data_IF_430087730951
#
_entry.id   IF_430087730951
#
_cell.length_a   1.000
_cell.length_b   1.000
_cell.length_c   1.000
_cell.angle_alpha   90.00
_cell.angle_beta   90.00
_cell.angle_gamma   90.00
#
_symmetry.space_group_name_H-M   'P 1'
#
loop_
_entity.id
_entity.type
_entity.pdbx_description
1 polymer ?
#
# COMPACT_ATOMS: atom_id res chain seq x y z
N UNK A 1 -17.90 2.16 -13.41
CA UNK A 1 -17.36 2.59 -12.24
C UNK A 1 -17.75 0.90 -11.35
N UNK A 2 -16.44 0.18 -10.99
CA UNK A 2 -16.72 -0.94 -10.33
C UNK A 2 -16.48 -0.37 -9.01
N UNK A 3 -17.29 -0.86 -8.31
CA UNK A 3 -17.38 -0.43 -6.84
C UNK A 3 -16.95 -1.55 -5.82
N UNK A 4 -15.60 -2.20 -5.90
CA UNK A 4 -15.43 -3.09 -5.31
C UNK A 4 -15.99 -2.87 -3.56
N UNK A 5 -16.81 -3.33 -3.42
CA UNK A 5 -17.38 -2.95 -1.82
C UNK A 5 -16.70 -4.34 -0.69
N UNK A 6 -15.86 -3.95 -0.11
CA UNK A 6 -15.05 -4.84 0.55
C UNK A 6 -15.76 -5.49 1.85
N UNK A 7 -16.31 -6.69 1.98
CA UNK A 7 -16.74 -6.78 2.82
C UNK A 7 -15.87 -7.84 4.25
N UNK A 8 -16.76 -8.29 5.40
CA UNK A 8 -15.65 -8.47 6.36
C UNK A 8 -15.79 -9.98 6.52
N UNK A 9 -15.77 -10.53 5.40
CA UNK A 9 -15.24 -11.81 4.85
C UNK A 9 -13.86 -11.74 4.20
N UNK A 10 -12.97 -10.90 3.51
CA UNK A 10 -12.51 -9.88 2.62
C UNK A 10 -11.35 -10.08 3.28
N UNK A 11 -9.92 -10.83 3.57
CA UNK A 11 -9.06 -10.61 4.55
C UNK A 11 -8.18 -9.32 4.45
N UNK A 12 -8.28 -8.84 2.89
CA UNK A 12 -7.70 -7.98 2.56
C UNK A 12 -8.00 -7.17 1.84
N UNK A 13 -9.04 -5.65 2.21
CA UNK A 13 -8.86 -4.66 0.63
C UNK A 13 -8.02 -3.58 1.06
N UNK A 14 -7.85 -3.01 -0.20
CA UNK A 14 -7.26 -1.86 -0.19
C UNK A 14 -8.13 -0.53 -0.21
N UNK A 15 -8.55 0.92 0.38
CA UNK A 15 -9.01 1.82 0.04
C UNK A 15 -9.01 1.97 -1.41
N UNK A 16 -10.37 2.20 -1.92
CA UNK A 16 -10.88 2.46 -3.24
C UNK A 16 -9.87 3.81 -3.76
N UNK A 17 -10.52 4.70 -4.31
CA UNK A 17 -10.08 6.04 -4.50
C UNK A 17 -11.77 6.95 -4.22
N UNK A 18 -12.74 6.18 -4.38
CA UNK A 18 -14.05 6.39 -3.91
C UNK A 18 -14.05 6.75 -2.17
N UNK A 19 -13.36 5.95 -2.01
CA UNK A 19 -13.40 5.67 -0.13
C UNK A 19 -12.35 7.16 0.18
N UNK A 20 -11.16 7.42 -0.29
CA UNK A 20 -10.12 8.43 -0.41
C UNK A 20 -10.91 9.59 -0.24
N UNK A 21 -11.70 9.56 -1.88
CA UNK A 21 -12.66 11.06 -1.57
C UNK A 21 -13.54 11.15 -0.51
N UNK A 22 -14.21 10.16 0.09
CA UNK A 22 -15.27 9.86 1.45
C UNK A 22 -14.60 10.59 2.75
N UNK A 23 -13.33 9.79 2.82
CA UNK A 23 -12.12 9.91 4.02
C UNK A 23 -11.53 11.94 4.10
N UNK A 24 -11.74 12.33 2.54
CA UNK A 24 -10.96 13.75 2.60
C UNK A 24 -12.24 14.67 2.86
N UNK A 25 -13.84 14.18 2.50
CA UNK A 25 -14.83 14.91 2.78
C UNK A 25 -14.99 14.74 4.30
N UNK A 26 -15.33 14.25 4.73
CA UNK A 26 -15.44 14.03 6.15
C UNK A 26 -14.98 14.54 6.72
N UNK A 27 -13.20 14.64 6.57
CA UNK A 27 -12.19 15.37 7.75
C UNK A 27 -12.74 17.03 6.95
N UNK A 28 -13.20 17.07 6.13
CA UNK A 28 -13.69 18.64 5.85
C UNK A 28 -14.85 19.24 7.12
N UNK A 29 -15.43 17.91 7.14
CA UNK A 29 -16.86 18.36 7.73
C UNK A 29 -15.86 18.49 9.53
N UNK A 30 -14.58 17.79 9.71
CA UNK A 30 -14.36 17.69 10.98
C UNK A 30 -14.60 16.11 11.90
N UNK A 31 -15.02 15.61 11.43
CA UNK A 31 -15.47 14.13 11.50
C UNK A 31 -13.99 13.56 12.35
N UNK A 32 -13.74 12.74 13.46
CA UNK A 32 -12.92 12.00 13.75
C UNK A 32 -12.90 10.43 13.12
N UNK A 33 -11.87 10.04 12.74
CA UNK A 33 -11.26 8.66 12.52
C UNK A 33 -12.39 7.95 13.08
N UNK A 34 -12.55 7.58 13.91
CA UNK A 34 -13.12 6.87 14.63
C UNK A 34 -15.08 6.30 13.82
N UNK A 35 -15.52 7.69 13.46
CA UNK A 35 -16.44 8.13 12.95
C UNK A 35 -16.57 7.99 11.46
N UNK A 36 -15.54 8.44 11.01
CA UNK A 36 -15.39 7.89 9.16
C UNK A 36 -15.08 6.19 9.45
N UNK A 37 -14.21 5.31 9.99
CA UNK A 37 -13.96 4.20 10.11
C UNK A 37 -15.73 3.26 10.54
N UNK A 38 -16.42 4.01 11.14
CA UNK A 38 -17.97 3.22 11.17
C UNK A 38 -18.52 3.85 9.87
N UNK A 39 -18.68 5.23 9.10
CA UNK A 39 -19.34 5.38 8.08
C UNK A 39 -19.26 4.82 6.56
N UNK A 40 -17.61 4.33 6.71
CA UNK A 40 -17.30 3.47 5.89
C UNK A 40 -17.14 1.89 6.34
N UNK A 41 -17.58 1.26 7.02
CA UNK A 41 -17.11 -0.10 7.56
C UNK A 41 -15.92 -0.24 7.22
N UNK A 42 -14.67 0.05 7.43
CA UNK A 42 -13.73 0.10 7.57
C UNK A 42 -13.12 -0.29 9.50
N UNK A 43 -12.06 -0.53 9.36
CA UNK A 43 -11.17 -0.62 10.57
C UNK A 43 -10.81 0.61 10.92
N UNK A 44 -10.74 1.24 12.58
CA UNK A 44 -10.02 2.46 12.93
C UNK A 44 -8.75 2.40 12.02
N UNK A 45 -8.11 1.32 12.48
CA UNK A 45 -6.77 1.17 12.37
C UNK A 45 -6.44 1.68 10.60
N UNK A 46 -7.46 1.27 9.77
CA UNK A 46 -6.97 1.60 8.06
C UNK A 46 -7.52 3.12 7.79
N UNK A 47 -8.32 3.50 8.56
CA UNK A 47 -8.24 5.20 8.44
C UNK A 47 -7.75 5.66 8.91
N UNK A 48 -6.95 5.68 10.11
CA UNK A 48 -6.00 6.41 10.78
C UNK A 48 -4.67 6.11 10.16
N UNK A 49 -4.03 4.76 9.07
CA UNK A 49 -2.84 5.06 8.58
C UNK A 49 -3.27 5.35 7.12
N UNK A 50 -4.59 5.52 6.78
CA UNK A 50 -4.64 5.91 5.47
C UNK A 50 -4.29 7.96 5.63
N UNK A 51 -4.99 8.25 6.67
CA UNK A 51 -5.11 9.69 6.93
C UNK A 51 -3.67 10.48 7.25
N UNK A 52 -2.80 9.12 8.16
CA UNK A 52 -1.25 9.45 7.77
C UNK A 52 -0.15 9.40 6.81
N UNK A 53 -0.83 8.60 6.46
CA UNK A 53 -0.07 8.17 4.33
C UNK A 53 -0.36 9.49 3.40
N UNK A 54 -1.50 10.09 3.75
CA UNK A 54 -2.28 11.76 3.01
C UNK A 54 -2.29 12.44 3.20
N UNK A 55 -1.70 13.05 4.99
CA UNK A 55 -1.98 13.86 5.07
C UNK A 55 0.21 14.83 5.16
N UNK A 56 -0.20 16.02 4.43
CA UNK A 56 1.16 17.03 4.17
C UNK A 56 1.06 18.24 4.87
N UNK A 57 2.09 18.80 4.63
CA UNK A 57 2.05 20.12 5.53
C UNK A 57 2.11 21.25 4.22
N UNK A 58 0.79 21.99 4.38
CA UNK A 58 0.60 23.07 3.28
C UNK A 58 0.85 24.50 3.59
N UNK A 59 0.76 25.50 3.10
CA UNK A 59 1.05 27.34 3.39
C UNK A 59 -0.17 27.76 2.89
N UNK A 60 -0.68 28.39 3.59
CA UNK A 60 -1.43 29.65 3.51
C UNK A 60 -1.36 30.93 3.47
N UNK A 61 -0.91 32.04 2.45
CA UNK A 61 -1.64 33.42 2.56
C UNK A 61 -2.54 34.12 3.86
N UNK A 62 -2.47 34.62 5.12
CA UNK A 62 -3.57 35.60 5.28
C UNK A 62 -3.38 36.50 5.95
N UNK A 63 -3.75 37.79 5.38
CA UNK A 63 -3.13 39.17 5.65
C UNK A 63 -1.73 39.37 5.82
N UNK A 64 -0.75 38.89 4.71
CA UNK A 64 0.78 38.84 4.09
C UNK A 64 1.77 37.96 5.08
N UNK A 65 1.10 36.88 5.95
CA UNK A 65 1.37 36.06 6.97
C UNK A 65 1.37 34.80 6.04
N UNK A 66 2.21 33.88 6.22
CA UNK A 66 2.19 32.26 5.80
C UNK A 66 1.78 31.74 7.26
N UNK A 67 0.95 30.95 6.90
CA UNK A 67 -0.05 29.61 8.20
C UNK A 67 0.23 28.36 7.56
N UNK A 68 1.03 27.48 8.48
CA UNK A 68 1.24 26.46 8.28
C UNK A 68 0.21 25.34 8.92
N UNK A 69 -0.12 24.45 8.06
CA UNK A 69 -1.15 23.84 8.75
C UNK A 69 -1.16 22.16 7.82
N UNK A 70 -1.56 21.13 8.49
CA UNK A 70 -1.59 19.82 8.05
C UNK A 70 -2.89 19.54 7.45
N UNK A 71 -2.64 19.15 6.13
CA UNK A 71 -4.34 18.51 5.35
C UNK A 71 -4.24 17.57 4.58
N UNK A 72 -5.11 16.96 4.73
CA UNK A 72 -5.21 15.29 4.04
C UNK A 72 -5.50 15.40 2.47
N UNK A 73 -4.96 14.81 1.43
CA UNK A 73 -5.20 15.12 0.04
C UNK A 73 -5.78 13.76 -0.57
N UNK A 74 -6.60 13.43 -0.75
CA UNK A 74 -7.18 12.17 -1.45
C UNK A 74 -5.99 11.41 -2.76
N UNK A 75 -5.75 12.47 -3.52
CA UNK A 75 -4.99 12.01 -4.51
C UNK A 75 -3.49 11.79 -4.27
N UNK A 76 -3.43 12.80 -3.16
CA UNK A 76 -1.87 12.23 -3.12
C UNK A 76 -2.04 10.75 -2.32
N UNK A 77 -2.74 10.53 -1.14
CA UNK A 77 -2.82 9.30 -1.00
C UNK A 77 -2.88 8.51 -2.06
N UNK A 78 -3.77 8.72 -3.06
CA UNK A 78 -3.91 7.28 -4.06
C UNK A 78 -2.47 7.50 -4.94
N UNK A 79 -2.22 8.63 -5.45
CA UNK A 79 -0.46 8.58 -5.87
C UNK A 79 0.52 7.77 -5.29
N UNK A 80 0.96 8.00 -3.55
CA UNK A 80 1.56 7.49 -2.94
C UNK A 80 1.41 6.19 -3.42
N UNK A 81 0.03 5.38 -3.02
CA UNK A 81 -0.51 3.75 -2.47
C UNK A 81 0.08 3.08 -4.33
N UNK A 82 -0.25 4.19 -5.80
CA UNK A 82 0.63 3.83 -6.99
C UNK A 82 1.65 3.68 -7.44
N UNK A 83 2.51 4.78 -6.74
CA UNK A 83 3.85 4.74 -6.22
C UNK A 83 4.77 3.68 -5.79
N UNK A 84 4.30 3.41 -5.04
CA UNK A 84 4.65 2.16 -3.95
C UNK A 84 4.45 1.05 -4.24
N UNK A 85 3.43 0.47 -5.04
CA UNK A 85 3.48 -0.54 -5.88
C UNK A 85 4.07 -0.70 -6.80
N UNK A 86 4.46 0.28 -8.05
CA UNK A 86 5.16 0.22 -8.77
C UNK A 86 6.70 -0.13 -8.50
N UNK A 87 7.94 -0.76 -9.17
CA UNK A 87 8.53 -1.77 -9.50
C UNK A 87 8.27 -2.97 -7.78
N UNK A 88 7.29 -3.47 -7.89
CA UNK A 88 7.18 -4.49 -7.02
C UNK A 88 7.44 -5.29 -8.16
N UNK A 89 8.22 -5.59 -8.79
CA UNK A 89 7.98 -6.81 -9.90
C UNK A 89 8.83 -8.37 -9.52
N UNK A 90 7.67 -9.18 -8.73
CA UNK A 90 8.56 -9.97 -8.49
C UNK A 90 8.83 -11.14 -9.92
N UNK A 91 10.21 -11.83 -9.89
CA UNK A 91 9.68 -12.59 -10.84
C UNK A 91 9.11 -13.51 -11.23
N UNK A 92 8.50 -13.72 -12.45
CA UNK A 92 7.30 -14.33 -12.19
C UNK A 92 7.71 -15.45 -12.68
N UNK A 93 7.27 -16.75 -12.16
CA UNK A 93 8.42 -18.37 -12.74
C UNK A 93 8.25 -18.22 -14.06
N UNK A 94 7.40 -18.12 -14.41
CA UNK A 94 7.50 -18.12 -15.97
C UNK A 94 8.67 -17.21 -16.59
N UNK A 95 9.13 -16.12 -16.24
CA UNK A 95 10.30 -15.27 -16.60
C UNK A 95 12.08 -15.56 -16.00
N UNK A 96 11.22 -16.98 -15.46
CA UNK A 96 12.50 -17.46 -14.59
C UNK A 96 13.34 -18.19 -15.62
N UNK A 97 14.83 -18.41 -15.58
CA UNK A 97 15.57 -19.69 -16.82
C UNK A 97 14.67 -21.24 -16.47
N UNK A 98 14.54 -21.99 -17.48
CA UNK A 98 14.16 -23.19 -16.81
C UNK A 98 15.41 -23.83 -16.51
N UNK A 99 16.92 -23.37 -16.73
CA UNK A 99 17.94 -23.99 -16.20
C UNK A 99 18.40 -23.34 -14.76
N UNK A 100 17.98 -22.16 -14.19
CA UNK A 100 17.76 -21.85 -12.81
C UNK A 100 16.99 -22.47 -12.47
N UNK A 101 15.57 -22.91 -12.46
CA UNK A 101 14.63 -23.62 -11.79
C UNK A 101 15.00 -25.51 -11.60
N UNK A 102 15.84 -25.76 -12.90
CA UNK A 102 16.68 -27.37 -12.78
C UNK A 102 17.76 -27.25 -11.69
N UNK A 103 18.73 -25.99 -12.02
CA UNK A 103 19.98 -26.25 -10.88
C UNK A 103 18.94 -25.84 -9.34
N UNK A 104 17.70 -24.94 -9.54
CA UNK A 104 17.45 -24.69 -7.76
C UNK A 104 16.93 -25.84 -7.75
N UNK A 105 16.14 -27.43 -8.24
CA UNK A 105 15.72 -27.89 -7.40
C UNK A 105 16.66 -29.33 -7.39
N UNK A 106 17.81 -29.28 -8.35
CA UNK A 106 19.30 -29.88 -7.84
C UNK A 106 19.75 -29.74 -6.18
N UNK A 107 20.05 -28.70 -6.20
CA UNK A 107 20.21 -27.87 -5.11
C UNK A 107 20.02 -28.07 -4.15
N UNK A 108 18.25 -28.09 -4.05
CA UNK A 108 17.49 -28.27 -2.48
C UNK A 108 17.57 -29.44 -2.36
N UNK A 109 17.65 -30.32 -3.35
CA UNK A 109 16.84 -31.97 -3.29
C UNK A 109 18.56 -32.75 -2.66
N UNK A 110 19.80 -31.85 -2.88
CA UNK A 110 21.21 -32.61 -2.52
C UNK A 110 21.25 -33.07 -1.33
N UNK A 111 21.79 -33.84 -1.23
CA UNK A 111 22.19 -34.59 0.31
C UNK A 111 24.18 -35.09 0.40
N UNK A 112 24.59 -33.82 1.32
CA UNK A 112 23.78 -33.07 1.95
C UNK A 112 23.78 -31.73 1.48
N UNK A 113 23.06 -31.08 2.09
CA UNK A 113 22.37 -30.14 1.27
C UNK A 113 23.49 -29.16 1.01
N UNK A 114 24.27 -27.98 0.24
CA UNK A 114 25.13 -27.18 0.58
C UNK A 114 24.86 -25.74 1.22
N UNK A 115 23.53 -25.23 -0.42
CA UNK A 115 22.79 -24.09 -0.08
C UNK A 115 21.79 -24.04 0.10
N UNK A 116 21.31 -22.60 1.37
CA UNK A 116 20.14 -22.48 1.26
C UNK A 116 19.25 -21.68 0.17
N UNK A 117 18.16 -21.51 0.09
CA UNK A 117 17.34 -20.70 -0.83
C UNK A 117 18.15 -19.54 -1.07
N UNK A 118 18.69 -18.53 -0.14
CA UNK A 118 19.12 -17.37 -0.41
C UNK A 118 20.69 -17.62 -1.01
N UNK A 119 21.71 -18.13 -0.39
CA UNK A 119 22.43 -18.63 -0.66
C UNK A 119 22.80 -19.18 -2.34
N UNK A 120 21.98 -19.76 -2.67
CA UNK A 120 21.74 -20.41 -3.94
C UNK A 120 21.55 -19.47 -5.21
N UNK A 121 20.31 -18.75 -4.61
CA UNK A 121 20.02 -17.52 -5.67
C UNK A 121 21.07 -16.24 -5.87
N UNK A 122 21.64 -15.80 -4.47
CA UNK A 122 23.06 -15.18 -5.04
C UNK A 122 23.93 -15.47 -5.52
N UNK A 123 24.30 -17.25 -5.62
CA UNK A 123 25.74 -17.63 -6.07
C UNK A 123 24.87 -18.01 -7.86
N UNK A 124 23.57 -17.56 -8.15
CA UNK A 124 23.20 -17.90 -9.35
C UNK A 124 22.88 -16.75 -10.30
N UNK A 125 22.16 -15.93 -9.42
CA UNK A 125 22.49 -13.88 -10.32
C UNK A 125 23.67 -13.54 -9.72
#
# INVERSE_FOLDING_TARGET
>A
MSTTNCTTKQPYCHLSEVERGKIEAFLSEGLKPAEIARRLGRSRSTISREIKRGTTKQVKQVNGKKIYFDHYFADLAQRRYVEGRQGIDYLKLEKVSEHFLKAFEEAMKASPRVHSVDSFVYAYL
#
